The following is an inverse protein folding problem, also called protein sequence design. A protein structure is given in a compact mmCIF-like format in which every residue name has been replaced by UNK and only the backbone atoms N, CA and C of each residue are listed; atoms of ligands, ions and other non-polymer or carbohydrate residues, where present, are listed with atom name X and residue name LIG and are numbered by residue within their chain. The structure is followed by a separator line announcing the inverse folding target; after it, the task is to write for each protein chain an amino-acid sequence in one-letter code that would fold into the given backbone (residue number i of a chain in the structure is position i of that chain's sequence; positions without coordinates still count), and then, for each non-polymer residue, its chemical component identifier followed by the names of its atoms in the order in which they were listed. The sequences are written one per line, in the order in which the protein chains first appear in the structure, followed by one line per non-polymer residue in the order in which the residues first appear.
data_IF_844463135205
#
_entry.id   IF_844463135205
#
_cell.length_a   1.000
_cell.length_b   1.000
_cell.length_c   1.000
_cell.angle_alpha   90.00
_cell.angle_beta   90.00
_cell.angle_gamma   90.00
#
_symmetry.space_group_name_H-M   'P 1'
#
loop_
_entity.id
_entity.type
_entity.pdbx_description
1 polymer ?
#
# COMPACT_ATOMS: atom_id res chain seq x y z
N UNK A 1 -57.88 -39.98 19.10
CA UNK A 1 -58.27 -39.75 20.27
C UNK A 1 -57.06 -39.50 20.56
N UNK A 2 -56.89 -38.15 21.18
CA UNK A 2 -56.16 -37.37 22.13
C UNK A 2 -54.20 -37.58 21.85
N UNK A 3 -53.80 -36.79 21.21
CA UNK A 3 -53.09 -35.63 21.97
C UNK A 3 -51.47 -35.92 22.32
N UNK A 4 -50.52 -35.31 21.64
CA UNK A 4 -49.64 -34.59 22.63
C UNK A 4 -48.36 -34.43 21.78
N UNK A 5 -48.14 -33.48 20.83
CA UNK A 5 -47.07 -32.49 21.41
C UNK A 5 -45.94 -32.32 22.10
N UNK A 6 -44.55 -31.89 21.55
CA UNK A 6 -43.42 -31.43 21.57
C UNK A 6 -42.46 -32.99 21.59
N UNK A 7 -41.98 -32.74 20.42
CA UNK A 7 -40.35 -33.69 20.37
C UNK A 7 -39.51 -32.38 19.70
N UNK A 8 -39.00 -31.83 20.94
CA UNK A 8 -38.08 -30.70 20.99
C UNK A 8 -36.85 -30.69 19.94
N UNK A 9 -37.01 -29.39 19.69
CA UNK A 9 -35.29 -29.08 18.57
C UNK A 9 -34.42 -29.50 19.50
N UNK A 10 -33.56 -30.72 19.29
CA UNK A 10 -32.60 -31.06 19.72
C UNK A 10 -31.80 -31.78 18.94
N UNK A 11 -31.00 -31.58 18.28
CA UNK A 11 -29.94 -32.58 17.19
C UNK A 11 -30.18 -31.92 16.25
N UNK A 12 -28.99 -31.11 16.18
CA UNK A 12 -27.82 -30.23 14.81
C UNK A 12 -27.35 -29.25 15.13
N UNK A 13 -26.00 -29.72 16.31
CA UNK A 13 -25.40 -28.76 16.70
C UNK A 13 -24.10 -29.36 17.45
N UNK A 14 -23.09 -30.07 16.23
CA UNK A 14 -21.92 -30.81 17.07
C UNK A 14 -21.68 -31.62 15.31
N UNK A 15 -20.11 -30.88 15.17
CA UNK A 15 -19.34 -31.44 14.41
C UNK A 15 -19.08 -30.36 13.14
N UNK A 16 -18.93 -28.58 13.47
CA UNK A 16 -17.20 -28.62 13.09
C UNK A 16 -16.76 -27.91 13.67
N UNK A 17 -15.82 -27.96 14.74
CA UNK A 17 -14.90 -27.45 15.33
C UNK A 17 -13.15 -28.29 15.81
N UNK A 18 -13.17 -28.67 14.82
CA UNK A 18 -11.11 -29.11 14.64
C UNK A 18 -10.16 -28.50 13.28
N UNK A 19 -10.56 -27.44 13.34
CA UNK A 19 -8.88 -26.49 13.11
C UNK A 19 -8.46 -25.35 13.52
N UNK A 20 -8.18 -25.41 14.66
CA UNK A 20 -7.52 -24.06 15.29
C UNK A 20 -6.12 -24.14 16.27
N UNK A 21 -5.40 -25.09 16.36
CA UNK A 21 -4.29 -25.46 16.80
C UNK A 21 -3.03 -24.74 16.03
N UNK A 22 -2.75 -23.52 16.09
CA UNK A 22 -1.87 -22.63 15.96
C UNK A 22 -2.16 -21.38 15.34
N UNK A 23 -2.60 -20.49 16.75
CA UNK A 23 -2.02 -19.34 16.92
C UNK A 23 -1.72 -18.83 18.29
N UNK A 24 -0.52 -18.86 18.98
CA UNK A 24 -0.18 -17.79 19.82
C UNK A 24 -1.55 -17.12 20.36
N UNK A 25 -2.00 -17.18 21.83
CA UNK A 25 -2.87 -15.82 22.32
C UNK A 25 -2.09 -14.85 22.11
N UNK A 26 -2.75 -13.55 21.52
CA UNK A 26 -2.30 -12.37 21.53
C UNK A 26 -2.59 -11.99 23.31
N UNK A 27 -0.93 -12.18 23.79
CA UNK A 27 -1.01 -11.86 25.55
C UNK A 27 -1.34 -10.34 25.34
N UNK A 28 -1.90 -10.20 26.21
CA UNK A 28 -2.47 -8.11 26.37
C UNK A 28 -1.08 -7.51 26.65
N UNK A 29 -0.05 -8.12 27.26
CA UNK A 29 0.85 -7.37 28.03
C UNK A 29 2.46 -7.96 27.63
N UNK A 30 2.59 -8.30 26.07
CA UNK A 30 4.11 -8.50 25.50
C UNK A 30 4.93 -7.20 26.14
N UNK A 31 5.87 -7.87 25.84
CA UNK A 31 6.97 -6.16 26.15
C UNK A 31 6.61 -5.70 27.60
N UNK A 32 5.75 -5.70 28.72
CA UNK A 32 5.65 -5.14 29.75
C UNK A 32 6.20 -6.65 31.05
N UNK A 33 6.43 -7.35 30.64
CA UNK A 33 6.74 -8.82 31.46
C UNK A 33 8.15 -7.99 32.71
N UNK A 34 7.90 -9.20 33.93
CA UNK A 34 8.72 -8.68 34.61
C UNK A 34 10.31 -9.34 34.25
N UNK A 35 11.50 -8.64 34.71
CA UNK A 35 12.50 -9.43 34.58
C UNK A 35 13.43 -10.32 34.87
N UNK A 36 12.55 -11.38 35.42
CA UNK A 36 12.81 -12.66 35.44
C UNK A 36 11.89 -13.63 34.46
N UNK A 37 10.57 -12.95 34.22
CA UNK A 37 10.03 -13.72 33.34
C UNK A 37 10.50 -13.60 31.63
N UNK A 38 11.09 -11.85 31.51
CA UNK A 38 12.32 -11.76 30.23
C UNK A 38 13.74 -12.38 30.47
N UNK A 39 14.15 -12.98 31.66
CA UNK A 39 15.34 -13.74 31.22
C UNK A 39 14.97 -15.25 31.19
N UNK A 40 13.67 -15.53 31.70
CA UNK A 40 13.49 -16.67 31.29
C UNK A 40 12.89 -17.01 29.89
N UNK A 41 12.40 -15.93 29.21
CA UNK A 41 12.14 -15.75 27.55
C UNK A 41 13.19 -15.39 26.61
N UNK A 42 13.86 -15.08 27.08
CA UNK A 42 15.35 -14.29 26.37
C UNK A 42 16.26 -15.44 26.70
N UNK A 43 16.21 -16.81 26.69
CA UNK A 43 17.56 -17.55 26.75
C UNK A 43 17.66 -17.93 25.26
N UNK A 44 19.40 -18.02 25.23
CA UNK A 44 20.03 -18.13 23.95
C UNK A 44 21.47 -18.44 24.58
N UNK A 45 22.21 -18.59 22.94
CA UNK A 45 23.54 -18.62 23.23
C UNK A 45 23.81 -17.30 23.22
N UNK A 46 25.66 -16.55 23.37
CA UNK A 46 26.06 -15.32 23.24
C UNK A 46 26.19 -15.04 21.42
N UNK A 47 26.06 -15.75 20.74
CA UNK A 47 26.45 -15.76 19.25
C UNK A 47 24.70 -15.36 19.29
N UNK A 48 23.42 -16.38 19.47
CA UNK A 48 22.28 -15.81 19.06
C UNK A 48 21.71 -14.28 19.99
N UNK A 49 22.17 -13.87 20.58
CA UNK A 49 21.86 -12.88 21.03
C UNK A 49 22.43 -11.63 20.53
N UNK A 50 23.98 -11.89 19.71
CA UNK A 50 24.50 -11.03 18.72
C UNK A 50 23.68 -11.10 17.21
N UNK A 51 23.52 -12.30 17.00
CA UNK A 51 22.50 -11.95 15.29
C UNK A 51 21.27 -11.60 15.68
N UNK A 52 20.55 -11.62 16.95
CA UNK A 52 19.43 -11.46 17.02
C UNK A 52 19.28 -9.78 17.27
N UNK A 53 20.34 -9.11 17.69
CA UNK A 53 20.52 -7.53 17.97
C UNK A 53 20.95 -6.84 16.61
N UNK A 54 21.69 -7.76 15.98
CA UNK A 54 21.86 -7.28 14.35
C UNK A 54 20.90 -6.99 13.58
N UNK A 55 20.23 -8.00 13.56
CA UNK A 55 18.66 -8.60 13.29
C UNK A 55 17.36 -7.12 13.62
N UNK A 56 17.60 -6.84 14.99
CA UNK A 56 16.97 -5.68 15.33
C UNK A 56 17.28 -4.11 14.86
N UNK A 57 18.71 -3.98 14.45
CA UNK A 57 19.20 -3.09 14.42
C UNK A 57 19.05 -2.81 12.84
N UNK A 58 19.67 -3.64 12.22
CA UNK A 58 19.58 -3.97 10.69
C UNK A 58 18.04 -3.10 10.06
N UNK A 59 17.08 -4.00 10.55
CA UNK A 59 15.20 -3.35 10.22
C UNK A 59 15.03 -2.31 10.36
N UNK A 60 15.38 -1.87 11.33
CA UNK A 60 14.51 -0.66 12.13
C UNK A 60 14.14 0.27 11.04
N UNK A 61 14.90 0.83 10.41
CA UNK A 61 15.10 1.69 9.65
C UNK A 61 13.95 1.47 8.61
N UNK A 62 13.87 0.57 8.11
CA UNK A 62 12.77 -0.39 7.08
C UNK A 62 11.37 -0.76 7.46
N UNK A 63 11.24 -1.10 8.89
CA UNK A 63 10.29 -1.27 9.30
C UNK A 63 9.62 0.30 9.85
N UNK A 64 10.26 1.53 10.23
CA UNK A 64 9.84 2.68 10.83
C UNK A 64 9.03 3.32 9.18
N UNK A 65 9.67 3.06 8.17
CA UNK A 65 9.72 3.44 6.92
C UNK A 65 8.80 3.12 6.45
N UNK A 66 8.41 1.62 6.06
CA UNK A 66 7.10 0.89 6.26
C UNK A 66 6.05 1.35 6.69
N UNK A 67 6.44 1.55 7.93
CA UNK A 67 4.83 1.65 9.10
C UNK A 67 4.70 3.45 8.69
N UNK A 68 5.43 4.23 8.30
CA UNK A 68 4.81 5.65 7.47
C UNK A 68 3.93 5.23 6.25
N UNK A 69 4.26 4.38 5.71
CA UNK A 69 4.12 4.39 4.07
C UNK A 69 2.98 4.13 4.60
N UNK A 70 2.57 2.84 4.88
CA UNK A 70 1.55 2.21 5.55
C UNK A 70 0.32 2.86 6.18
N UNK A 71 0.29 4.08 7.11
CA UNK A 71 -0.32 4.40 7.34
C UNK A 71 -0.57 5.93 6.51
N UNK A 72 0.13 6.07 5.76
CA UNK A 72 -0.43 7.32 4.18
C UNK A 72 -1.65 6.49 3.59
N UNK A 73 -0.83 5.42 2.93
CA UNK A 73 -1.47 4.84 2.47
C UNK A 73 -3.08 3.94 3.22
N UNK A 74 -2.71 3.54 3.64
CA UNK A 74 -4.03 2.73 4.69
C UNK A 74 -5.46 4.13 4.92
N UNK A 75 -4.42 5.52 5.06
CA UNK A 75 -5.71 6.81 5.33
C UNK A 75 -5.99 6.90 4.19
N UNK A 76 -5.16 6.75 2.73
CA UNK A 76 -5.43 7.31 1.66
C UNK A 76 -6.76 6.36 1.04
N UNK A 77 -6.19 4.75 1.15
CA UNK A 77 -6.99 3.63 0.22
C UNK A 77 -7.29 2.41 1.05
N UNK A 78 -7.16 2.48 2.27
CA UNK A 78 -7.38 1.63 3.40
C UNK A 78 -9.39 0.82 2.93
N UNK A 79 -10.18 1.65 2.46
CA UNK A 79 -11.24 0.73 2.11
C UNK A 79 -10.93 -0.17 0.77
N UNK A 80 -10.12 -0.04 0.04
CA UNK A 80 -9.57 -1.12 -1.24
C UNK A 80 -8.84 -1.93 -0.14
N UNK A 81 -8.37 -2.23 0.83
CA UNK A 81 -7.56 -3.28 1.43
C UNK A 81 -8.42 -3.29 2.68
N UNK A 82 -9.06 -4.44 3.10
CA UNK A 82 -10.33 -4.58 4.05
C UNK A 82 -9.03 -4.84 5.37
N UNK A 83 -9.35 -4.98 6.52
CA UNK A 83 -8.43 -4.75 7.61
C UNK A 83 -6.96 -3.98 7.50
N UNK A 84 -6.86 -2.90 6.33
CA UNK A 84 -5.09 -2.53 6.78
C UNK A 84 -5.32 -1.63 7.87
N UNK A 85 -6.12 -0.82 8.34
CA UNK A 85 -6.44 0.11 9.72
C UNK A 85 -6.19 -0.52 10.57
N UNK A 86 -6.83 -1.85 10.88
CA UNK A 86 -6.81 -2.55 12.13
C UNK A 86 -5.18 -3.35 11.99
N UNK A 87 -4.55 -3.56 11.26
CA UNK A 87 -3.37 -3.98 10.49
C UNK A 87 -1.97 -3.08 11.15
N UNK A 88 -2.77 -1.92 10.58
CA UNK A 88 -1.83 -1.20 10.84
C UNK A 88 -1.59 -0.88 12.30
N UNK A 89 -2.39 -0.56 12.97
CA UNK A 89 -2.20 -0.26 14.64
C UNK A 89 -1.97 -1.35 15.53
N UNK A 90 -2.14 -2.61 14.72
CA UNK A 90 -1.41 -4.34 15.37
C UNK A 90 0.08 -4.03 15.11
N UNK A 91 0.61 -3.62 13.91
CA UNK A 91 2.10 -3.43 13.50
C UNK A 91 2.51 -2.50 14.40
N UNK A 92 2.00 -1.33 14.56
CA UNK A 92 2.33 -0.70 15.62
C UNK A 92 2.86 -0.75 16.85
N UNK A 93 1.73 -1.56 17.20
CA UNK A 93 2.09 -2.05 18.75
C UNK A 93 2.74 -3.12 18.87
N UNK A 94 2.84 -4.09 17.88
CA UNK A 94 3.90 -5.59 17.67
C UNK A 94 5.15 -4.63 17.47
N UNK A 95 5.63 -3.50 17.18
CA UNK A 95 6.99 -2.83 16.88
C UNK A 95 7.32 -2.38 18.15
N UNK A 96 6.26 -1.61 18.65
CA UNK A 96 6.78 -1.10 20.23
C UNK A 96 7.28 -2.10 21.06
N UNK A 97 6.24 -3.25 21.05
CA UNK A 97 6.64 -4.55 21.81
C UNK A 97 8.71 -5.02 21.80
N UNK A 98 8.62 -5.05 20.11
CA UNK A 98 9.80 -5.46 19.82
C UNK A 98 10.93 -4.43 20.35
N UNK A 99 10.98 -2.75 20.44
CA UNK A 99 11.39 -1.99 20.86
C UNK A 99 11.57 -1.98 22.31
N UNK A 100 10.36 -2.52 22.90
CA UNK A 100 10.66 -2.33 24.54
C UNK A 100 11.64 -3.90 24.57
N UNK A 101 11.69 -4.16 24.03
CA UNK A 101 12.67 -5.70 24.34
C UNK A 101 13.79 -5.31 24.03
N UNK A 102 14.09 -4.83 23.04
CA UNK A 102 15.95 -3.74 22.82
C UNK A 102 15.98 -3.20 23.58
N UNK A 103 15.29 -2.35 23.92
CA UNK A 103 16.26 -1.52 25.37
C UNK A 103 16.46 -1.79 26.23
N UNK A 104 15.22 -2.87 26.59
CA UNK A 104 15.29 -4.07 27.94
C UNK A 104 16.71 -5.14 28.02
N UNK A 105 17.45 -4.94 26.76
CA UNK A 105 18.66 -6.08 26.39
C UNK A 105 18.34 -7.46 26.01
N UNK A 106 16.64 -7.31 25.97
CA UNK A 106 16.74 -8.61 25.54
C UNK A 106 16.37 -8.72 24.00
N UNK A 107 17.32 -9.62 23.65
CA UNK A 107 18.00 -8.65 21.81
C UNK A 107 17.27 -10.62 21.55
N UNK A 108 16.97 -11.51 21.91
CA UNK A 108 16.44 -12.77 20.70
C UNK A 108 14.61 -12.21 21.09
N UNK A 109 14.51 -11.92 22.10
CA UNK A 109 12.72 -12.10 22.16
C UNK A 109 12.67 -10.33 20.99
N UNK A 110 13.23 -9.26 21.21
CA UNK A 110 13.34 -8.17 20.24
C UNK A 110 13.55 -8.93 18.74
N UNK A 111 14.70 -9.41 18.30
CA UNK A 111 14.79 -9.40 16.79
C UNK A 111 14.04 -10.42 16.07
N UNK A 112 13.18 -11.55 17.35
CA UNK A 112 12.18 -12.22 17.13
C UNK A 112 10.81 -11.56 16.19
N UNK A 113 10.28 -10.91 17.27
CA UNK A 113 9.24 -9.76 17.45
C UNK A 113 9.43 -8.30 16.38
N UNK A 114 10.70 -8.52 15.91
CA UNK A 114 11.57 -7.67 14.50
C UNK A 114 10.73 -8.21 13.19
N UNK A 115 11.10 -9.70 12.82
CA UNK A 115 11.24 -10.23 11.82
C UNK A 115 9.70 -10.36 11.71
N UNK A 116 9.33 -10.91 12.96
CA UNK A 116 7.43 -10.80 12.55
C UNK A 116 6.80 -9.93 12.00
N UNK A 117 6.81 -8.67 12.93
CA UNK A 117 6.75 -7.19 12.13
C UNK A 117 6.90 -7.26 10.96
N UNK A 118 8.48 -7.10 10.28
CA UNK A 118 8.99 -7.25 9.12
C UNK A 118 8.08 -7.82 8.15
N UNK A 119 7.88 -9.22 8.33
CA UNK A 119 7.08 -10.07 7.57
C UNK A 119 5.52 -9.66 7.53
N UNK A 120 5.06 -9.40 8.71
CA UNK A 120 3.61 -8.59 8.77
C UNK A 120 3.31 -7.72 7.84
N UNK A 121 4.12 -6.44 8.18
CA UNK A 121 4.49 -5.22 6.99
C UNK A 121 4.64 -5.79 5.65
N UNK A 122 4.95 -6.78 5.27
CA UNK A 122 5.48 -6.85 4.08
C UNK A 122 4.10 -7.72 3.42
N UNK A 123 3.36 -8.47 3.97
CA UNK A 123 2.15 -9.36 3.58
C UNK A 123 1.17 -7.54 3.58
N UNK A 124 1.23 -6.87 4.67
CA UNK A 124 0.22 -5.47 4.06
C UNK A 124 0.58 -4.89 2.58
N UNK A 125 1.94 -4.26 2.65
CA UNK A 125 2.18 -3.64 2.02
C UNK A 125 1.92 -4.25 0.31
N UNK A 126 2.27 -5.43 0.71
CA UNK A 126 1.86 -6.50 -0.66
C UNK A 126 0.56 -6.53 -1.29
N UNK A 127 -0.57 -6.07 0.17
CA UNK A 127 -2.35 -6.55 -0.55
C UNK A 127 -2.39 -4.26 -1.03
N UNK A 128 -1.22 -3.58 -0.56
CA UNK A 128 -1.77 -2.58 -1.29
C UNK A 128 -1.12 -2.28 -2.71
N UNK A 129 0.21 -2.95 -2.68
CA UNK A 129 0.87 -3.26 -4.39
C UNK A 129 -0.30 -3.59 -5.50
N UNK A 130 -1.43 -4.52 -5.05
CA UNK A 130 -2.08 -4.83 -6.00
C UNK A 130 -3.10 -3.97 -6.39
N UNK A 131 -3.51 -3.16 -5.46
CA UNK A 131 -4.41 -2.16 -5.63
C UNK A 131 -3.76 -1.05 -6.24
N UNK A 132 -2.47 -0.79 -6.41
CA UNK A 132 -1.92 0.07 -6.92
C UNK A 132 -1.57 -0.55 -8.37
N UNK A 133 -1.02 -1.62 -8.63
CA UNK A 133 -0.95 -1.92 -10.02
C UNK A 133 -2.35 -2.06 -10.51
N UNK A 134 -3.34 -2.42 -10.45
CA UNK A 134 -4.58 -2.05 -11.29
C UNK A 134 -4.84 -0.58 -11.59
N UNK A 135 -5.14 0.29 -10.27
CA UNK A 135 -4.76 1.70 -10.78
C UNK A 135 -4.16 2.11 -11.86
N UNK A 136 -2.89 2.13 -11.54
CA UNK A 136 -1.53 2.45 -12.50
C UNK A 136 -1.74 1.80 -13.89
N UNK A 137 -2.14 0.21 -13.99
CA UNK A 137 -2.44 -0.27 -15.21
C UNK A 137 -3.87 0.29 -15.58
N UNK A 138 -4.73 0.72 -15.19
CA UNK A 138 -5.94 1.40 -15.98
C UNK A 138 -5.89 2.72 -16.20
N UNK A 139 -4.67 3.63 -15.14
CA UNK A 139 -4.41 5.25 -15.30
C UNK A 139 -3.24 5.22 -17.00
N UNK A 140 -2.61 4.37 -16.90
CA UNK A 140 -1.90 4.05 -18.62
C UNK A 140 -2.79 4.15 -19.64
N UNK A 141 -3.31 3.13 -19.17
CA UNK A 141 -4.78 2.99 -20.44
C UNK A 141 -5.34 4.16 -20.53
N UNK A 142 -6.12 4.99 -19.98
CA UNK A 142 -6.31 5.95 -20.22
C UNK A 142 -5.32 7.30 -20.62
N UNK A 143 -4.00 7.16 -20.59
CA UNK A 143 -3.47 8.07 -21.28
C UNK A 143 -3.22 7.78 -22.60
N UNK A 144 -2.97 6.64 -23.02
CA UNK A 144 -2.81 5.68 -24.24
C UNK A 144 -4.12 6.28 -24.81
N UNK A 145 -4.85 5.54 -24.92
CA UNK A 145 -6.63 6.63 -25.37
C UNK A 145 -6.40 7.98 -25.26
N UNK A 146 -6.14 8.48 -24.32
CA UNK A 146 -6.25 10.11 -24.60
C UNK A 146 -5.62 10.67 -25.69
N UNK A 147 -4.17 10.23 -25.40
CA UNK A 147 -2.89 10.47 -26.68
C UNK A 147 -3.58 9.94 -28.19
N UNK A 148 -3.88 9.51 -28.18
CA UNK A 148 -4.62 8.73 -29.55
C UNK A 148 -5.95 9.63 -29.66
N UNK A 149 -6.62 9.60 -28.98
CA UNK A 149 -8.31 10.50 -29.41
C UNK A 149 -7.43 11.95 -29.94
N UNK A 150 -6.53 12.82 -29.31
CA UNK A 150 -5.74 13.58 -29.81
C UNK A 150 -5.01 13.86 -30.85
N UNK A 151 -4.36 12.56 -30.97
CA UNK A 151 -3.71 12.56 -32.45
C UNK A 151 -4.57 12.61 -33.56
N UNK A 152 -5.53 11.98 -33.75
CA UNK A 152 -6.74 11.27 -34.36
C UNK A 152 -7.20 12.18 -34.84
N UNK A 153 -8.01 13.26 -33.60
CA UNK A 153 -8.77 14.78 -33.74
C UNK A 153 -8.30 15.35 -34.54
N UNK A 154 -6.40 15.78 -34.48
CA UNK A 154 -5.55 16.84 -34.76
C UNK A 154 -5.39 16.22 -36.65
N UNK A 155 -5.27 14.98 -36.60
CA UNK A 155 -5.15 14.26 -38.36
C UNK A 155 -6.14 14.62 -38.73
N UNK A 156 -7.30 14.31 -38.50
CA UNK A 156 -9.15 14.61 -39.14
C UNK A 156 -8.99 16.12 -39.31
N UNK A 157 -8.67 16.83 -38.02
CA UNK A 157 -8.94 18.25 -38.42
C UNK A 157 -8.04 18.51 -39.57
N UNK A 158 -6.48 18.49 -39.66
CA UNK A 158 -6.22 18.86 -41.20
C UNK A 158 -6.46 18.17 -42.18
N UNK A 159 -6.77 17.14 -42.31
CA UNK A 159 -7.73 16.24 -43.68
C UNK A 159 -9.32 17.06 -43.66
N UNK A 160 -9.97 17.84 -42.98
CA UNK A 160 -10.92 18.59 -43.46
C UNK A 160 -10.68 19.42 -44.77
N UNK A 161 -11.24 19.30 -46.13
CA UNK A 161 -10.69 19.88 -47.59
C UNK A 161 -11.54 20.95 -47.33
N UNK A 162 -11.80 21.88 -46.04
CA UNK A 162 -12.15 23.44 -46.54
C UNK A 162 -11.87 24.14 -45.74
N UNK A 163 -11.49 25.43 -46.30
CA UNK A 163 -10.48 27.01 -46.37
C UNK A 163 -10.91 27.05 -45.02
N UNK A 164 -11.09 26.14 -43.65
CA UNK A 164 -11.81 26.68 -42.45
C UNK A 164 -10.27 26.45 -41.59
N UNK A 165 -9.56 27.95 -40.93
CA UNK A 165 -8.54 26.97 -40.16
C UNK A 165 -9.05 25.74 -39.34
N UNK A 166 -8.36 24.81 -38.57
CA UNK A 166 -8.47 23.88 -37.96
C UNK A 166 -9.37 24.46 -36.88
N UNK A 167 -10.27 23.66 -36.57
CA UNK A 167 -10.85 24.39 -35.04
C UNK A 167 -10.54 23.38 -34.11
N UNK A 168 -9.40 24.04 -32.98
CA UNK A 168 -8.74 23.53 -31.95
C UNK A 168 -7.69 23.80 -31.81
N UNK A 169 -6.96 23.95 -30.72
CA UNK A 169 -5.56 24.44 -30.22
C UNK A 169 -5.07 22.86 -30.60
N UNK A 170 -3.60 23.21 -31.55
CA UNK A 170 -2.82 22.17 -31.70
C UNK A 170 -2.06 22.02 -30.20
N UNK A 171 -2.26 20.40 -29.83
CA UNK A 171 -1.87 20.08 -28.60
C UNK A 171 -0.25 19.18 -29.29
N UNK A 172 1.01 19.59 -28.72
CA UNK A 172 2.02 18.57 -28.69
C UNK A 172 1.89 17.49 -27.88
N UNK A 173 1.82 16.29 -28.84
CA UNK A 173 1.48 14.77 -27.66
C UNK A 173 3.00 14.43 -27.39
N UNK A 174 4.32 14.86 -27.88
CA UNK A 174 4.88 14.49 -27.96
C UNK A 174 5.68 14.38 -27.22
N UNK A 175 5.83 15.33 -25.61
CA UNK A 175 5.69 15.39 -24.43
C UNK A 175 5.60 14.38 -23.50
N UNK A 176 3.68 14.43 -24.11
CA UNK A 176 2.68 13.15 -23.19
C UNK A 176 2.96 11.72 -23.42
N UNK A 177 3.75 11.34 -24.90
CA UNK A 177 4.01 9.99 -25.23
C UNK A 177 5.35 9.59 -25.05
N UNK A 178 6.41 10.50 -24.42
CA UNK A 178 7.75 10.52 -23.87
C UNK A 178 7.49 10.10 -22.13
N UNK A 179 6.32 10.87 -21.69
CA UNK A 179 6.03 10.76 -20.13
C UNK A 179 5.62 9.45 -20.44
N UNK A 180 4.46 9.03 -20.90
CA UNK A 180 3.83 7.37 -20.78
C UNK A 180 5.22 6.65 -21.04
N UNK A 181 6.03 6.64 -21.63
CA UNK A 181 7.41 5.52 -21.92
C UNK A 181 7.71 5.55 -20.14
N UNK A 182 7.67 6.62 -19.80
CA UNK A 182 8.70 6.41 -17.94
C UNK A 182 7.68 5.59 -17.60
N UNK A 183 6.18 6.16 -17.95
CA UNK A 183 5.41 5.72 -16.59
C UNK A 183 5.18 4.41 -17.05
N UNK A 184 5.60 3.62 -18.26
CA UNK A 184 5.17 2.06 -18.36
C UNK A 184 6.96 1.46 -17.72
N UNK A 185 7.92 2.08 -18.21
CA UNK A 185 8.96 2.15 -17.30
C UNK A 185 8.58 1.52 -15.81
N UNK A 186 8.62 2.61 -15.09
CA UNK A 186 7.84 2.88 -13.84
C UNK A 186 7.24 1.30 -13.26
N UNK A 187 6.34 1.19 -14.24
CA UNK A 187 5.13 -0.13 -13.91
C UNK A 187 5.82 -0.97 -13.95
N UNK A 188 6.71 -1.47 -14.71
CA UNK A 188 7.84 -2.43 -15.39
C UNK A 188 8.73 -2.76 -13.84
N UNK A 189 9.19 -1.88 -12.88
CA UNK A 189 10.27 -1.82 -11.86
C UNK A 189 9.68 -2.12 -11.21
N UNK A 190 7.76 -1.51 -11.07
CA UNK A 190 7.32 -2.00 -9.98
C UNK A 190 6.78 -3.47 -9.99
N UNK A 191 6.85 -3.71 -11.24
CA UNK A 191 5.97 -5.56 -11.08
C UNK A 191 7.36 -6.43 -10.72
N UNK A 192 8.47 -5.79 -10.93
CA UNK A 192 9.42 -7.11 -10.90
C UNK A 192 10.13 -6.55 -8.98
N UNK A 193 9.86 -5.36 -8.83
CA UNK A 193 9.88 -5.41 -6.88
C UNK A 193 9.05 -6.69 -6.44
N UNK A 194 8.03 -6.29 -6.88
CA UNK A 194 6.85 -7.31 -6.32
C UNK A 194 7.24 -8.72 -6.36
N UNK A 195 7.29 -9.27 -7.73
CA UNK A 195 7.83 -10.58 -7.79
C UNK A 195 9.27 -11.31 -6.79
N UNK A 196 10.36 -9.82 -6.62
CA UNK A 196 11.02 -9.90 -5.84
C UNK A 196 10.86 -9.86 -3.89
N UNK A 197 9.31 -9.87 -4.12
CA UNK A 197 9.10 -9.76 -2.53
C UNK A 197 9.52 -8.29 -2.04
N UNK A 198 9.75 -7.01 -2.85
CA UNK A 198 10.04 -5.84 -2.45
C UNK A 198 8.63 -5.17 -2.40
N UNK A 199 8.00 -4.77 -1.56
CA UNK A 199 6.36 -3.86 -2.23
C UNK A 199 6.78 -2.54 -1.30
N UNK A 200 7.98 -2.46 -0.40
CA UNK A 200 8.24 -1.09 -0.45
C UNK A 200 8.33 -0.02 -1.82
N UNK A 201 9.60 -0.74 -1.85
CA UNK A 201 10.19 -0.48 -3.59
C UNK A 201 8.77 -0.68 -4.53
N UNK A 202 8.19 -1.60 -4.77
CA UNK A 202 7.04 -1.38 -5.50
C UNK A 202 6.14 -0.26 -5.67
N UNK A 203 5.79 0.02 -4.45
CA UNK A 203 5.02 1.12 -4.27
C UNK A 203 5.43 2.68 -4.39
N UNK A 204 6.60 2.91 -4.26
CA UNK A 204 7.71 4.13 -4.60
C UNK A 204 7.43 4.12 -6.24
N UNK A 205 7.90 2.99 -7.02
CA UNK A 205 7.40 3.10 -8.27
C UNK A 205 5.99 3.37 -9.24
N UNK A 206 4.92 2.66 -8.33
CA UNK A 206 3.83 2.74 -9.06
C UNK A 206 2.76 3.97 -8.68
N UNK A 207 3.80 4.88 -7.37
CA UNK A 207 3.82 6.01 -7.49
C UNK A 207 4.11 7.26 -8.50
N UNK A 208 5.76 6.84 -8.28
CA UNK A 208 6.39 7.44 -9.69
C UNK A 208 5.20 7.56 -10.90
N UNK A 209 5.02 6.33 -11.28
CA UNK A 209 4.31 6.27 -12.08
C UNK A 209 2.60 6.90 -12.74
N UNK A 210 1.82 6.63 -11.35
CA UNK A 210 0.68 7.93 -11.39
C UNK A 210 0.76 8.88 -11.45
N UNK A 211 2.40 9.10 -10.96
CA UNK A 211 2.21 11.11 -11.12
C UNK A 211 2.60 11.44 -12.70
N UNK A 212 3.51 11.13 -13.40
CA UNK A 212 3.11 10.69 -14.80
C UNK A 212 2.21 10.79 -15.55
N UNK A 213 1.22 9.73 -15.21
CA UNK A 213 -0.08 9.53 -15.78
C UNK A 213 -0.97 10.71 -15.64
N UNK A 214 -1.20 11.01 -14.31
CA UNK A 214 -2.03 11.96 -14.03
C UNK A 214 -1.42 13.42 -14.89
N UNK A 215 -0.03 13.56 -14.67
CA UNK A 215 0.27 15.03 -15.69
C UNK A 215 0.17 14.41 -17.03
N UNK A 216 0.27 13.62 -17.74
CA UNK A 216 -0.16 13.40 -18.73
C UNK A 216 -1.69 13.54 -19.30
N UNK A 217 -2.86 13.64 -18.56
CA UNK A 217 -4.26 13.82 -18.70
C UNK A 217 -4.31 14.91 -18.27
N UNK A 218 -3.65 15.98 -17.26
CA UNK A 218 -3.91 17.10 -17.19
C UNK A 218 -3.08 18.14 -18.29
N UNK A 219 -2.05 17.55 -18.86
CA UNK A 219 -1.59 18.26 -19.89
C UNK A 219 -1.67 18.15 -21.36
N UNK A 220 -2.62 17.38 -21.42
CA UNK A 220 -3.46 17.07 -22.69
C UNK A 220 -4.74 17.96 -22.60
N UNK A 221 -5.12 18.66 -21.45
CA UNK A 221 -6.72 19.33 -21.58
C UNK A 221 -5.94 20.81 -21.72
N UNK A 222 -6.62 21.36 -22.71
CA UNK A 222 -6.49 22.91 -23.35
C UNK A 222 -6.92 23.95 -21.84
N UNK A 223 -7.54 23.68 -21.09
CA UNK A 223 -8.50 24.35 -20.24
C UNK A 223 -7.96 24.27 -18.74
N UNK A 224 -7.74 25.64 -18.18
CA UNK A 224 -7.89 25.20 -16.69
C UNK A 224 -8.57 24.53 -15.99
N UNK A 225 -10.03 24.51 -16.26
CA UNK A 225 -11.07 24.04 -15.62
C UNK A 225 -10.97 22.43 -15.53
N UNK A 226 -10.48 21.89 -17.09
CA UNK A 226 -10.43 20.40 -17.22
C UNK A 226 -9.46 20.24 -16.55
N UNK A 227 -7.93 20.65 -16.88
CA UNK A 227 -7.00 20.67 -15.50
C UNK A 227 -7.54 20.53 -14.09
N UNK A 228 -7.98 20.98 -13.82
CA UNK A 228 -8.73 20.99 -12.18
C UNK A 228 -9.43 19.48 -11.97
N UNK A 229 -10.22 19.50 -13.03
CA UNK A 229 -10.89 18.16 -13.06
C UNK A 229 -10.52 17.07 -12.96
N UNK A 230 -9.59 16.85 -13.74
CA UNK A 230 -8.67 16.04 -13.53
C UNK A 230 -7.66 15.57 -12.11
N UNK A 231 -7.17 16.95 -11.52
CA UNK A 231 -6.69 17.25 -10.20
C UNK A 231 -7.52 16.91 -9.33
N UNK A 232 -8.71 16.80 -9.20
CA UNK A 232 -9.66 16.93 -8.13
C UNK A 232 -10.03 15.18 -8.32
N UNK A 233 -10.33 14.77 -9.06
CA UNK A 233 -10.25 13.53 -9.47
C UNK A 233 -9.48 12.76 -9.02
N UNK A 234 -7.82 12.54 -8.91
CA UNK A 234 -7.17 12.34 -8.52
C UNK A 234 -6.52 12.86 -7.19
N UNK A 235 -7.09 13.45 -6.42
CA UNK A 235 -6.68 14.88 -5.50
C UNK A 235 -6.50 13.53 -4.26
N UNK A 236 -6.67 12.12 -3.70
CA UNK A 236 -6.21 11.53 -3.30
C UNK A 236 -4.98 10.35 -3.68
N UNK A 237 -4.62 10.45 -4.94
CA UNK A 237 -3.16 9.89 -5.19
C UNK A 237 -2.22 10.98 -5.58
N UNK A 238 -2.74 11.99 -6.13
CA UNK A 238 -1.71 13.55 -5.98
C UNK A 238 -1.36 13.56 -3.82
N UNK A 239 -1.90 13.59 -3.18
CA UNK A 239 -1.60 13.49 -2.31
C UNK A 239 -0.68 12.51 -1.52
N UNK A 240 -0.99 11.14 -1.66
CA UNK A 240 -0.12 9.71 -1.71
C UNK A 240 1.01 10.20 -2.58
N UNK A 241 1.33 10.29 -3.51
CA UNK A 241 2.23 10.66 -4.18
C UNK A 241 3.45 11.84 -3.62
N UNK A 242 2.62 12.90 -2.95
CA UNK A 242 3.83 13.69 -2.13
C UNK A 242 3.95 13.11 -0.24
N UNK A 243 3.21 12.16 -0.32
CA UNK A 243 3.83 11.05 1.24
C UNK A 243 2.97 11.99 2.23
N UNK A 244 1.49 12.25 1.91
CA UNK A 244 0.52 13.39 2.71
C UNK A 244 -0.92 12.50 2.77
N UNK A 245 -1.13 12.49 3.35
CA UNK A 245 -2.79 12.06 4.11
C UNK A 245 -3.76 12.76 3.26
N UNK A 246 -4.65 12.72 2.14
CA UNK A 246 -5.77 13.80 1.77
C UNK A 246 -6.35 13.75 2.76
N UNK A 247 -6.61 15.79 2.59
CA UNK A 247 -7.31 15.74 2.92
C UNK A 247 -7.04 16.49 4.52
N UNK A 248 -5.57 15.93 4.83
CA UNK A 248 -5.23 16.82 5.79
C UNK A 248 -3.91 17.90 5.45
N UNK A 249 -4.64 19.03 5.57
CA UNK A 249 -3.40 20.54 5.26
C UNK A 249 -2.14 20.17 5.59
N UNK A 250 -1.27 20.35 4.94
CA UNK A 250 0.62 20.12 5.70
C UNK A 250 0.88 21.37 6.64
N UNK A 251 0.93 21.10 8.01
CA UNK A 251 1.55 21.90 8.66
C UNK A 251 2.13 23.19 8.29
N UNK A 252 1.48 24.39 7.90
CA UNK A 252 2.37 25.46 7.69
C UNK A 252 3.48 25.23 8.43
N UNK A 253 4.93 25.75 6.99
CA UNK A 253 6.06 25.93 7.81
C UNK A 253 5.94 27.33 7.95
#
# INVERSE_FOLDING_TARGET
MMKHIFLLFFLIANFVALTAQNAPASSPDRGKESYEEIEKLDQGSNLERKQYKEISEKNRERIVNGLKLLTIISANFGEEVPESKTAQETLRKDYQIALRYYYRNAYILSGKSVQKVEKDLTEMLSKFAKVYDAKVQTLLSDCADAITETEQTQLIGDSQESGKPPQGNFVDISEAAHKLKIAYFQLNLALEMVRDNRPYEALIHYRISKDYGIKILMDLKGTEADKKAISDKFAKDLADNRNLISGQAAPAK
#
